data_IF_107669310969
#
_entry.id   IF_107669310969
#
_cell.length_a   1.000
_cell.length_b   1.000
_cell.length_c   1.000
_cell.angle_alpha   90.00
_cell.angle_beta   90.00
_cell.angle_gamma   90.00
#
_symmetry.space_group_name_H-M   'P 1'
#
loop_
_entity.id
_entity.type
_entity.pdbx_description
1 polymer ?
#
# COMPACT_ATOMS: atom_id res chain seq x y z
N UNK A 1 -26.21 11.35 14.16
CA UNK A 1 -25.50 11.10 15.08
C UNK A 1 -24.57 10.11 13.62
N UNK A 2 -24.09 10.62 12.72
CA UNK A 2 -23.81 10.12 11.22
C UNK A 2 -22.88 8.47 11.61
N UNK A 3 -24.16 7.29 11.20
CA UNK A 3 -24.37 6.06 11.26
C UNK A 3 -22.74 5.22 10.60
N UNK A 4 -22.31 4.51 10.40
CA UNK A 4 -21.40 3.62 9.66
C UNK A 4 -22.38 3.01 8.42
N UNK A 5 -21.30 3.60 7.27
CA UNK A 5 -22.40 3.06 5.93
C UNK A 5 -21.00 3.03 5.19
N UNK A 6 -21.70 2.17 4.10
CA UNK A 6 -21.23 1.94 2.59
C UNK A 6 -21.00 3.19 2.01
N UNK A 7 -19.94 3.60 1.53
CA UNK A 7 -19.75 4.29 0.45
C UNK A 7 -18.98 3.88 -0.59
N UNK A 8 -20.00 3.93 -2.05
CA UNK A 8 -19.15 3.36 -3.45
C UNK A 8 -18.34 4.77 -4.14
N UNK A 9 -17.63 3.93 -4.70
CA UNK A 9 -16.04 5.34 -5.08
C UNK A 9 -16.31 4.74 -6.84
N UNK A 10 -17.00 5.35 -7.49
CA UNK A 10 -17.24 5.09 -8.62
C UNK A 10 -16.70 5.76 -9.53
N UNK A 11 -15.82 6.97 -8.82
CA UNK A 11 -15.20 8.08 -9.66
C UNK A 11 -13.15 7.25 -9.40
N UNK A 12 -13.27 6.56 -8.78
CA UNK A 12 -11.87 6.76 -8.02
C UNK A 12 -11.29 5.99 -8.97
N UNK A 13 -9.98 5.88 -9.52
CA UNK A 13 -9.04 6.13 -10.65
C UNK A 13 -7.45 5.72 -9.95
N UNK A 14 -6.97 4.78 -10.87
CA UNK A 14 -5.58 4.65 -10.40
C UNK A 14 -4.84 5.82 -11.33
N UNK A 15 -3.96 6.77 -10.69
CA UNK A 15 -3.43 7.64 -11.77
C UNK A 15 -2.82 7.73 -12.71
N UNK A 16 -3.19 7.99 -14.42
CA UNK A 16 -2.60 7.25 -15.43
C UNK A 16 -4.05 6.03 -16.43
N UNK A 17 -4.71 5.53 -15.67
CA UNK A 17 -6.03 5.24 -15.78
C UNK A 17 -7.36 5.53 -15.95
N UNK A 18 -7.68 6.68 -16.66
CA UNK A 18 -8.71 7.48 -16.04
C UNK A 18 -9.93 6.85 -16.99
N UNK A 19 -9.87 5.63 -17.26
CA UNK A 19 -11.04 4.82 -17.94
C UNK A 19 -11.42 4.09 -17.42
N UNK A 20 -10.23 3.27 -16.42
CA UNK A 20 -10.60 1.87 -15.79
C UNK A 20 -11.13 2.12 -15.01
N UNK A 21 -12.70 2.34 -14.20
CA UNK A 21 -13.44 1.75 -12.75
C UNK A 21 -13.00 1.17 -12.13
N UNK A 22 -12.27 1.50 -11.01
CA UNK A 22 -11.84 0.08 -9.82
C UNK A 22 -13.18 -0.61 -9.54
N UNK A 23 -12.60 -2.10 -9.54
CA UNK A 23 -13.51 -2.88 -8.59
C UNK A 23 -12.93 -3.65 -7.59
N UNK A 24 -13.44 -4.34 -6.59
CA UNK A 24 -13.34 -5.17 -5.48
C UNK A 24 -14.28 -6.40 -5.63
N UNK A 25 -13.81 -7.09 -5.28
CA UNK A 25 -14.87 -8.89 -4.83
C UNK A 25 -15.67 -8.52 -6.20
N UNK A 26 -15.10 -8.62 -7.36
CA UNK A 26 -16.31 -8.92 -8.52
C UNK A 26 -17.58 -7.56 -8.45
N UNK A 27 -17.23 -6.56 -7.66
CA UNK A 27 -18.07 -5.45 -7.55
C UNK A 27 -17.50 -4.09 -7.76
N UNK A 28 -18.50 -2.98 -7.94
CA UNK A 28 -17.75 -1.51 -8.18
C UNK A 28 -17.20 -1.22 -6.89
N UNK A 29 -15.41 -0.78 -6.57
CA UNK A 29 -14.84 -0.27 -4.98
C UNK A 29 -15.94 0.61 -4.59
N UNK A 30 -15.83 -0.26 -3.27
CA UNK A 30 -16.61 0.19 -1.79
C UNK A 30 -15.22 0.49 -0.93
N UNK A 31 -16.17 1.30 0.55
CA UNK A 31 -15.48 1.41 1.77
C UNK A 31 -15.90 1.64 2.60
N UNK A 32 -15.91 1.21 3.98
CA UNK A 32 -17.08 2.04 4.77
C UNK A 32 -16.32 2.96 5.26
N UNK A 33 -17.61 4.08 5.47
CA UNK A 33 -16.99 5.41 5.81
C UNK A 33 -18.24 5.48 6.96
N UNK A 34 -17.46 6.43 8.09
CA UNK A 34 -18.20 6.42 9.14
C UNK A 34 -17.44 7.33 10.42
N UNK A 35 -17.89 8.63 11.05
CA UNK A 35 -17.46 8.90 12.25
C UNK A 35 -17.42 8.17 13.47
N UNK A 36 -17.79 7.05 13.63
CA UNK A 36 -17.64 6.19 14.83
C UNK A 36 -18.14 4.64 14.24
N UNK A 37 -16.97 3.78 14.72
CA UNK A 37 -17.09 2.56 14.05
C UNK A 37 -17.08 1.81 15.13
N UNK A 38 -18.13 1.42 15.49
CA UNK A 38 -18.69 0.59 16.76
C UNK A 38 -19.11 -0.90 16.21
N UNK A 39 -19.19 -2.05 17.33
CA UNK A 39 -19.53 -3.34 16.95
C UNK A 39 -20.98 -3.41 16.48
N UNK A 40 -22.02 -2.55 16.85
CA UNK A 40 -22.91 -2.53 15.49
C UNK A 40 -23.62 -2.47 15.01
N UNK A 41 -22.24 -2.15 13.65
CA UNK A 41 -21.78 -2.30 12.33
C UNK A 41 -22.22 -3.77 12.06
N UNK A 42 -23.25 -4.22 11.93
CA UNK A 42 -23.54 -5.36 11.25
C UNK A 42 -24.41 -4.90 9.64
N UNK A 43 -23.51 -5.21 9.29
CA UNK A 43 -23.49 -4.91 7.38
C UNK A 43 -23.69 -6.57 7.21
N UNK A 44 -25.08 -7.16 6.55
CA UNK A 44 -25.09 -8.33 5.73
C UNK A 44 -24.34 -8.75 5.02
N UNK A 45 -23.82 -7.52 4.15
CA UNK A 45 -22.74 -7.91 3.12
C UNK A 45 -21.48 -7.16 3.13
N UNK A 46 -21.06 -6.79 4.87
CA UNK A 46 -20.06 -6.51 4.84
C UNK A 46 -18.44 -8.02 4.78
N UNK A 47 -18.07 -7.72 3.52
CA UNK A 47 -16.95 -8.79 3.39
C UNK A 47 -15.47 -8.19 3.96
N UNK A 48 -14.53 -9.19 3.80
CA UNK A 48 -13.03 -8.89 3.94
C UNK A 48 -12.61 -7.69 3.02
N UNK A 49 -12.87 -8.18 1.86
CA UNK A 49 -12.57 -7.11 0.71
C UNK A 49 -12.98 -5.51 1.02
N UNK A 50 -14.17 -4.99 1.79
CA UNK A 50 -14.26 -4.12 1.61
C UNK A 50 -13.88 -3.60 2.80
N UNK A 51 -13.34 -4.50 3.95
CA UNK A 51 -12.48 -4.17 5.16
C UNK A 51 -11.25 -3.82 4.52
N UNK A 52 -10.31 -4.72 3.95
CA UNK A 52 -9.21 -4.50 3.36
C UNK A 52 -8.95 -3.05 2.70
N UNK A 53 -10.51 -2.36 1.66
CA UNK A 53 -10.07 -1.68 1.19
C UNK A 53 -10.37 -0.34 2.43
N UNK A 54 -11.13 -0.37 3.36
CA UNK A 54 -11.56 0.38 4.32
C UNK A 54 -10.36 0.99 4.86
N UNK A 55 -9.64 -0.32 5.44
CA UNK A 55 -8.15 0.27 5.90
C UNK A 55 -6.79 0.59 5.15
N UNK A 56 -6.84 0.18 3.80
CA UNK A 56 -5.49 0.81 3.10
C UNK A 56 -6.27 2.20 2.67
N UNK A 57 -7.27 2.76 2.09
CA UNK A 57 -7.60 4.09 1.83
C UNK A 57 -7.56 4.86 2.80
N UNK A 58 -7.96 4.28 4.62
CA UNK A 58 -7.33 5.18 5.46
C UNK A 58 -6.18 5.55 5.60
N UNK A 59 -5.50 5.10 5.48
CA UNK A 59 -3.87 4.77 5.88
C UNK A 59 -2.90 5.72 4.91
N UNK A 60 -3.45 5.18 3.41
CA UNK A 60 -3.29 6.11 2.15
C UNK A 60 -3.88 5.48 1.14
N UNK A 61 -4.57 6.48 0.25
CA UNK A 61 -5.33 5.94 -1.03
C UNK A 61 -4.95 5.36 -2.06
N UNK A 62 -3.05 5.28 -2.27
CA UNK A 62 -2.30 4.98 -3.35
C UNK A 62 -1.50 3.46 -3.09
N UNK A 63 -1.87 3.18 -1.19
CA UNK A 63 -1.92 1.85 -0.79
C UNK A 63 -2.89 1.07 -1.69
N UNK A 64 -4.32 1.83 -1.46
CA UNK A 64 -5.19 0.71 -2.16
C UNK A 64 -5.17 0.82 -3.57
N UNK A 65 -4.98 1.81 -4.12
CA UNK A 65 -4.38 1.62 -5.41
C UNK A 65 -3.41 0.78 -5.97
N UNK A 66 -2.70 0.28 -5.09
CA UNK A 66 -0.98 -0.66 -5.17
C UNK A 66 -1.50 -1.84 -4.67
N UNK A 67 -2.74 -2.28 -3.87
CA UNK A 67 -3.70 -3.38 -3.71
C UNK A 67 -3.94 -3.64 -5.26
N UNK A 68 -4.67 -3.18 -6.03
CA UNK A 68 -5.65 -2.99 -7.26
C UNK A 68 -4.63 -3.13 -8.42
N UNK A 69 -3.58 -2.42 -8.48
CA UNK A 69 -2.86 -2.54 -9.38
C UNK A 69 -1.80 -3.36 -9.42
N UNK A 70 -2.14 -4.61 -10.26
CA UNK A 70 -1.61 -5.78 -10.74
C UNK A 70 -0.91 -5.70 -12.51
N UNK A 71 -0.84 -4.51 -12.77
CA UNK A 71 0.01 -4.65 -13.77
C UNK A 71 1.18 -3.64 -13.45
N UNK A 72 1.14 -2.80 -12.77
CA UNK A 72 2.49 -2.23 -12.57
C UNK A 72 3.47 -3.09 -11.31
N UNK A 73 2.16 -3.74 -10.33
CA UNK A 73 3.02 -4.41 -9.25
C UNK A 73 2.68 -6.06 -9.20
N UNK A 74 4.04 -6.40 -8.94
CA UNK A 74 4.26 -7.91 -8.57
C UNK A 74 3.57 -8.67 -7.46
N UNK A 75 3.75 -7.85 -6.19
CA UNK A 75 3.60 -7.90 -5.20
C UNK A 75 3.69 -6.75 -4.18
N UNK A 76 2.75 -6.39 -3.12
CA UNK A 76 2.72 -5.29 -2.24
C UNK A 76 2.43 -6.03 -1.13
N UNK A 77 3.07 -5.29 -0.25
CA UNK A 77 2.91 -5.42 1.45
C UNK A 77 2.79 -4.41 2.06
N UNK A 78 1.39 -4.66 3.01
CA UNK A 78 1.43 -3.34 3.93
C UNK A 78 1.48 -4.33 5.42
N UNK A 79 2.03 -3.49 6.42
CA UNK A 79 2.75 -3.78 7.60
C UNK A 79 1.87 -3.08 8.82
N UNK A 80 1.69 -3.22 10.02
CA UNK A 80 1.92 -2.58 10.70
C UNK A 80 2.09 -3.23 12.61
N UNK A 81 3.59 -2.93 12.46
CA UNK A 81 3.53 -3.43 14.06
C UNK A 81 3.33 -2.82 15.04
N UNK A 82 3.08 -3.59 15.96
CA UNK A 82 2.60 -3.18 17.63
C UNK A 82 3.61 -3.70 18.52
N UNK A 83 3.65 -2.68 19.68
CA UNK A 83 4.34 -2.75 20.54
C UNK A 83 5.86 -3.30 20.18
N UNK A 84 6.26 -2.57 19.48
CA UNK A 84 8.04 -2.15 18.93
C UNK A 84 8.41 -2.42 19.89
N UNK A 85 9.65 -3.42 19.99
CA UNK A 85 10.58 -3.24 21.11
C UNK A 85 10.07 -4.29 22.17
N UNK A 86 9.28 -4.47 22.58
CA UNK A 86 8.43 -5.43 23.47
C UNK A 86 8.42 -6.79 23.48
N UNK A 87 8.37 -7.71 24.57
CA UNK A 87 8.30 -9.08 23.88
C UNK A 87 7.04 -9.46 23.64
N UNK A 88 5.84 -8.66 23.91
CA UNK A 88 4.65 -8.67 23.38
C UNK A 88 4.45 -8.24 21.67
N UNK A 89 5.53 -7.78 21.08
CA UNK A 89 6.08 -7.48 19.74
C UNK A 89 4.87 -8.61 18.82
N UNK A 90 3.60 -7.83 18.17
CA UNK A 90 3.42 -8.59 17.01
C UNK A 90 3.00 -7.34 15.47
N UNK A 91 2.64 -8.34 14.69
CA UNK A 91 2.68 -7.57 13.12
C UNK A 91 1.46 -7.75 12.66
N UNK A 92 0.85 -6.90 12.16
CA UNK A 92 -0.81 -7.02 11.07
C UNK A 92 0.22 -7.19 9.81
N UNK A 93 -0.32 -7.70 9.00
CA UNK A 93 0.25 -7.78 7.40
C UNK A 93 -1.77 -7.56 6.85
N UNK A 94 -1.65 -7.13 5.54
CA UNK A 94 -2.41 -7.15 4.48
C UNK A 94 -1.29 -7.25 3.43
N UNK A 95 -1.15 -8.68 2.22
CA UNK A 95 -0.15 -8.61 1.21
C UNK A 95 -1.39 -8.89 0.21
N UNK A 96 -0.46 -8.97 -0.87
CA UNK A 96 -0.88 -9.65 -1.99
C UNK A 96 0.54 -9.81 -3.16
N UNK A 97 0.14 -11.21 -3.62
CA UNK A 97 1.24 -11.64 -4.69
C UNK A 97 0.45 -12.31 -6.11
N UNK A 98 0.39 -11.29 -6.87
CA UNK A 98 -0.38 -11.81 -8.15
C UNK A 98 -2.33 -11.51 -8.03
N UNK A 99 -2.40 -12.90 -7.93
CA UNK A 99 -3.72 -12.93 -7.34
C UNK A 99 -3.96 -13.77 -6.44
N UNK A 100 -3.51 -13.77 -5.39
CA UNK A 100 -4.01 -14.28 -4.33
C UNK A 100 -3.58 -12.95 -3.21
N UNK A 101 -4.68 -12.71 -2.17
CA UNK A 101 -4.35 -12.02 -1.11
C UNK A 101 -4.56 -12.81 0.43
N UNK A 102 -3.07 -12.30 0.54
CA UNK A 102 -2.79 -12.76 2.26
C UNK A 102 -3.28 -11.70 3.35
N UNK A 103 -3.63 -12.09 4.42
CA UNK A 103 -3.99 -11.16 5.32
C UNK A 103 -3.90 -11.79 6.85
N UNK A 104 -3.39 -11.15 7.89
CA UNK A 104 -3.10 -11.55 9.01
C UNK A 104 -2.45 -11.45 10.47
N UNK A 105 -2.19 -11.72 10.93
CA UNK A 105 -0.99 -11.57 12.31
C UNK A 105 0.14 -12.84 12.50
N UNK A 106 1.16 -12.31 12.63
CA UNK A 106 2.14 -12.22 13.12
C UNK A 106 3.19 -12.61 14.15
N UNK A 107 3.99 -13.20 14.55
CA UNK A 107 4.95 -12.90 16.13
C UNK A 107 5.96 -12.19 16.23
N UNK A 108 6.93 -11.80 16.64
CA UNK A 108 7.95 -11.32 17.08
C UNK A 108 9.17 -12.28 16.45
N UNK A 109 9.35 -13.51 15.77
CA UNK A 109 9.97 -14.44 15.27
C UNK A 109 9.08 -14.56 13.71
N UNK A 110 8.42 -13.60 13.05
CA UNK A 110 8.33 -12.95 11.61
C UNK A 110 7.30 -14.70 11.32
N UNK A 111 7.02 -15.56 12.48
CA UNK A 111 5.61 -16.26 11.96
C UNK A 111 4.70 -16.28 12.15
N UNK A 112 3.67 -16.71 11.24
CA UNK A 112 2.48 -16.45 11.16
C UNK A 112 1.46 -17.01 12.11
N UNK A 113 1.09 -16.24 12.97
CA UNK A 113 0.00 -16.85 14.24
C UNK A 113 -1.18 -17.39 13.25
N UNK A 114 -1.36 -16.48 12.27
CA UNK A 114 -2.95 -16.67 11.62
C UNK A 114 -2.36 -15.80 10.21
N UNK A 115 -2.78 -16.30 8.94
CA UNK A 115 -2.99 -16.33 8.17
C UNK A 115 -4.12 -16.75 7.15
N UNK A 116 -4.75 -15.73 6.56
CA UNK A 116 -5.66 -15.60 5.99
C UNK A 116 -5.67 -15.43 4.71
N UNK A 117 -6.18 -16.42 3.86
CA UNK A 117 -5.87 -16.58 2.28
C UNK A 117 -7.06 -16.08 1.11
N UNK A 118 -7.29 -15.04 0.29
CA UNK A 118 -8.31 -15.42 -0.60
C UNK A 118 -7.25 -15.62 -1.82
N UNK A 119 -8.08 -16.16 -2.90
CA UNK A 119 -7.44 -16.35 -4.46
C UNK A 119 -8.79 -15.52 -5.16
N UNK A 120 -8.19 -14.65 -6.04
CA UNK A 120 -8.44 -13.45 -6.71
C UNK A 120 -9.11 -14.65 -8.21
N UNK A 121 -10.55 -15.18 -8.07
CA UNK A 121 -11.27 -14.97 -9.46
C UNK A 121 -10.49 -14.88 -10.64
N UNK A 122 -10.36 -15.06 -11.99
CA UNK A 122 -9.77 -13.89 -12.55
C UNK A 122 -10.68 -13.49 -13.69
N UNK A 123 -10.98 -12.84 -14.29
CA UNK A 123 -12.06 -12.26 -14.94
C UNK A 123 -11.17 -11.69 -16.61
N UNK A 124 -12.07 -12.40 -17.67
CA UNK A 124 -11.45 -12.11 -19.24
C UNK A 124 -10.90 -11.09 -19.16
N UNK A 125 -11.44 -9.62 -18.54
CA UNK A 125 -11.26 -8.25 -18.93
C UNK A 125 -10.57 -7.87 -17.92
N UNK A 126 -10.79 -8.44 -16.60
CA UNK A 126 -10.02 -7.88 -15.62
C UNK A 126 -9.48 -8.95 -14.37
N UNK A 127 -7.77 -9.17 -14.90
CA UNK A 127 -8.05 -10.76 -13.92
C UNK A 127 -7.67 -10.59 -12.05
N UNK A 128 -7.90 -9.25 -11.89
CA UNK A 128 -8.24 -9.00 -10.58
C UNK A 128 -9.31 -8.45 -9.93
N UNK A 129 -10.07 -8.68 -10.88
CA UNK A 129 -11.27 -7.73 -10.44
C UNK A 129 -12.23 -8.99 -9.90
N UNK A 130 -12.10 -10.22 -10.16
CA UNK A 130 -12.98 -11.04 -9.52
C UNK A 130 -13.28 -10.98 -8.69
N UNK A 131 -14.13 -12.66 -7.82
CA UNK A 131 -14.40 -12.35 -6.37
C UNK A 131 -13.00 -13.43 -5.69
N UNK A 132 -13.26 -12.57 -4.28
CA UNK A 132 -11.78 -13.16 -3.03
C UNK A 132 -12.70 -14.43 -2.91
N UNK A 133 -12.04 -15.44 -3.33
CA UNK A 133 -12.65 -16.82 -2.84
C UNK A 133 -11.66 -17.64 -1.85
N UNK A 134 -12.23 -17.92 -0.53
CA UNK A 134 -11.20 -18.29 0.42
C UNK A 134 -10.68 -19.59 -0.07
N UNK A 135 -9.12 -19.05 0.11
CA UNK A 135 -8.36 -20.49 -0.02
C UNK A 135 -8.29 -21.47 1.44
N UNK A 136 -8.52 -23.11 1.05
CA UNK A 136 -8.18 -23.82 2.52
C UNK A 136 -7.26 -24.19 2.01
N UNK A 137 -6.19 -24.21 1.34
CA UNK A 137 -4.66 -24.80 1.13
C UNK A 137 -3.47 -23.63 1.87
N UNK A 138 -3.83 -22.53 1.74
CA UNK A 138 -2.95 -21.63 2.31
C UNK A 138 -3.55 -20.64 3.53
N UNK A 139 -4.48 -20.72 4.04
CA UNK A 139 -4.99 -20.27 5.16
C UNK A 139 -4.69 -21.25 6.39
N UNK A 140 -4.17 -20.74 7.12
CA UNK A 140 -3.44 -21.26 8.34
C UNK A 140 -3.66 -20.50 9.59
N UNK A 141 -4.13 -21.46 10.80
CA UNK A 141 -3.64 -20.77 12.28
C UNK A 141 -2.89 -21.28 12.78
N UNK A 142 -1.64 -21.01 13.43
CA UNK A 142 -0.32 -21.72 13.51
C UNK A 142 0.16 -22.22 12.75
N UNK A 143 0.64 -23.84 12.61
CA UNK A 143 0.55 -24.41 11.65
C UNK A 143 -0.27 -25.70 10.99
N UNK A 144 -1.51 -25.02 11.01
CA UNK A 144 -2.56 -25.87 10.80
C UNK A 144 -3.70 -24.87 10.05
N UNK A 145 -3.67 -25.64 8.99
CA UNK A 145 -4.83 -25.72 7.74
C UNK A 145 -5.96 -25.47 7.90
N UNK A 146 -6.87 -24.06 7.93
CA UNK A 146 -8.12 -24.09 8.06
C UNK A 146 -9.06 -24.76 6.83
N UNK A 147 -9.76 -25.59 6.99
CA UNK A 147 -10.20 -26.61 5.77
C UNK A 147 -12.05 -25.98 5.43
N UNK A 148 -12.14 -25.38 5.53
CA UNK A 148 -13.25 -24.81 5.72
C UNK A 148 -13.30 -23.33 5.09
N UNK A 149 -14.43 -23.19 4.31
CA UNK A 149 -14.01 -21.77 3.06
C UNK A 149 -15.21 -20.94 4.33
N UNK A 150 -16.03 -20.80 4.33
CA UNK A 150 -17.11 -20.45 5.52
C UNK A 150 -16.52 -19.68 6.90
N UNK A 151 -15.18 -20.71 7.19
CA UNK A 151 -14.65 -19.96 8.55
C UNK A 151 -13.60 -19.77 7.94
N UNK A 152 -12.94 -19.38 7.21
CA UNK A 152 -12.36 -18.68 6.74
C UNK A 152 -12.65 -17.00 6.64
N UNK A 153 -14.17 -16.88 5.59
CA UNK A 153 -14.85 -15.91 5.21
C UNK A 153 -15.03 -15.47 6.94
N UNK A 154 -15.45 -16.00 7.86
CA UNK A 154 -15.85 -14.89 8.89
C UNK A 154 -14.27 -14.71 10.17
N UNK A 155 -12.90 -15.84 9.69
CA UNK A 155 -11.98 -15.17 9.99
C UNK A 155 -11.40 -13.60 9.22
N UNK A 156 -11.58 -13.30 7.84
CA UNK A 156 -11.38 -12.63 7.30
C UNK A 156 -11.97 -11.34 7.53
N UNK A 157 -13.56 -11.67 7.81
CA UNK A 157 -14.27 -10.61 8.43
C UNK A 157 -14.03 -10.01 9.72
N UNK A 158 -13.71 -10.77 10.76
CA UNK A 158 -13.29 -10.35 12.23
C UNK A 158 -12.16 -9.83 12.08
N UNK A 159 -10.86 -10.32 11.19
CA UNK A 159 -9.92 -9.78 11.36
C UNK A 159 -9.92 -8.15 11.01
N UNK A 160 -10.74 -8.19 9.30
CA UNK A 160 -10.68 -6.79 9.37
C UNK A 160 -11.30 -6.17 10.15
N UNK A 161 -12.63 -6.41 10.83
CA UNK A 161 -13.46 -5.60 11.77
C UNK A 161 -12.38 -4.87 12.70
N UNK A 162 -12.26 -5.95 13.51
CA UNK A 162 -10.63 -5.71 14.31
C UNK A 162 -9.85 -4.30 14.04
N UNK A 163 -9.24 -4.20 12.71
CA UNK A 163 -8.81 -3.07 12.50
C UNK A 163 -9.88 -1.92 12.05
N UNK A 164 -10.76 -1.84 11.90
CA UNK A 164 -11.45 -1.05 11.76
C UNK A 164 -12.15 -0.30 12.96
N UNK A 165 -12.09 -0.96 13.67
CA UNK A 165 -12.73 -0.68 15.60
C UNK A 165 -11.60 -0.37 16.10
N UNK A 166 -10.48 -0.47 15.85
CA UNK A 166 -8.90 0.03 16.38
C UNK A 166 -8.58 1.18 15.94
N UNK A 167 -9.09 1.37 14.71
CA UNK A 167 -8.42 2.21 13.80
C UNK A 167 -6.86 2.25 13.17
N UNK A 168 -7.12 0.92 12.79
CA UNK A 168 -5.03 0.04 12.49
C UNK A 168 -4.63 1.29 11.49
N UNK A 169 -4.88 1.91 10.66
CA UNK A 169 -4.59 2.96 9.83
C UNK A 169 -3.73 4.61 10.36
N UNK A 170 -4.36 4.41 11.79
CA UNK A 170 -3.47 5.44 12.31
C UNK A 170 -2.03 4.80 12.92
N UNK A 171 -1.22 5.71 13.24
CA UNK A 171 -0.18 5.11 13.99
C UNK A 171 0.10 5.93 16.06
N UNK A 172 0.82 5.27 16.66
CA UNK A 172 0.95 5.69 18.02
C UNK A 172 2.52 5.39 18.17
N UNK A 173 2.33 5.77 19.85
CA UNK A 173 3.52 5.01 20.55
C UNK A 173 3.97 3.73 20.33
N UNK A 174 5.08 3.10 20.18
CA UNK A 174 5.81 1.91 19.62
C UNK A 174 4.79 1.11 18.56
N UNK A 175 4.15 1.98 18.06
CA UNK A 175 3.31 1.37 16.40
C UNK A 175 4.13 2.06 15.16
N UNK A 176 4.40 0.86 14.26
CA UNK A 176 5.01 1.66 13.30
C UNK A 176 4.57 0.88 11.82
N UNK A 177 3.98 1.58 10.92
CA UNK A 177 3.82 1.17 9.49
C UNK A 177 4.94 1.17 8.81
N UNK A 178 4.89 0.01 7.90
CA UNK A 178 5.84 -0.07 6.28
C UNK A 178 5.12 -0.92 5.57
N UNK A 179 5.48 -0.92 4.65
CA UNK A 179 4.80 -0.79 2.87
C UNK A 179 6.32 -1.25 2.00
N UNK A 180 5.69 -2.08 1.00
CA UNK A 180 6.57 -3.09 0.37
C UNK A 180 6.37 -3.35 -1.19
N UNK A 181 6.66 -2.95 -2.09
CA UNK A 181 6.39 -3.22 -3.25
C UNK A 181 7.45 -3.68 -4.09
N UNK A 182 7.12 -4.67 -5.17
CA UNK A 182 7.70 -5.01 -6.37
C UNK A 182 7.30 -4.80 -7.39
N UNK A 183 8.41 -4.94 -8.33
CA UNK A 183 7.84 -4.78 -9.66
C UNK A 183 9.10 -4.86 -10.65
N UNK A 184 8.17 -5.80 -11.80
CA UNK A 184 9.43 -6.51 -12.64
C UNK A 184 10.63 -5.37 -13.43
N UNK A 185 9.79 -4.32 -13.14
CA UNK A 185 10.74 -2.97 -14.02
C UNK A 185 12.20 -2.89 -12.63
N UNK A 186 12.15 -3.27 -11.22
CA UNK A 186 12.86 -2.69 -10.44
C UNK A 186 14.03 -3.62 -9.82
N UNK A 187 13.66 -5.29 -10.32
CA UNK A 187 14.31 -6.70 -10.35
C UNK A 187 13.14 -6.81 -8.86
N UNK A 188 13.09 -8.45 -9.02
CA UNK A 188 12.41 -9.03 -7.88
C UNK A 188 13.77 -10.15 -7.10
N UNK A 189 14.18 -9.65 -6.49
CA UNK A 189 14.75 -10.63 -5.60
C UNK A 189 13.76 -11.54 -4.37
N UNK A 190 14.43 -12.97 -5.12
CA UNK A 190 13.09 -13.75 -4.33
C UNK A 190 13.94 -13.99 -2.56
N UNK A 191 14.67 -13.49 -2.53
CA UNK A 191 15.41 -13.45 -0.75
C UNK A 191 15.12 -12.18 -0.28
N UNK A 192 14.70 -11.18 -0.95
CA UNK A 192 14.09 -9.61 -0.39
C UNK A 192 12.70 -9.80 0.09
N UNK A 193 12.04 -8.36 0.64
CA UNK A 193 10.79 -8.36 1.35
C UNK A 193 10.28 -7.30 0.05
N UNK A 194 10.85 -7.08 -0.91
CA UNK A 194 10.49 -5.99 -1.81
C UNK A 194 11.26 -4.32 -1.74
N UNK A 195 10.77 -4.07 -2.65
CA UNK A 195 11.49 -1.94 -2.10
C UNK A 195 10.47 -1.59 -1.09
N UNK A 196 11.15 -1.42 0.31
CA UNK A 196 10.56 -0.72 0.82
C UNK A 196 10.19 1.05 0.65
N UNK A 197 8.90 1.25 0.50
CA UNK A 197 8.19 2.54 -0.22
C UNK A 197 7.19 3.17 1.06
N UNK A 198 7.63 4.42 0.35
CA UNK A 198 6.41 5.92 0.90
C UNK A 198 5.11 5.57 -0.48
N UNK A 199 4.09 5.14 0.08
CA UNK A 199 2.99 4.96 -0.93
C UNK A 199 2.44 6.36 -1.50
N UNK A 200 3.18 7.44 -0.92
CA UNK A 200 2.91 8.57 -2.01
C UNK A 200 3.75 8.53 -3.12
N UNK A 201 4.45 8.15 -3.46
CA UNK A 201 5.68 7.98 -4.75
C UNK A 201 5.45 7.27 -5.39
N UNK A 202 4.45 5.81 -5.63
CA UNK A 202 4.07 5.43 -6.65
C UNK A 202 3.63 5.78 -7.47
N UNK A 203 2.64 7.06 -7.68
CA UNK A 203 2.11 7.53 -8.74
C UNK A 203 2.36 8.75 -9.57
N UNK A 204 3.40 9.36 -8.57
CA UNK A 204 4.07 10.60 -8.67
C UNK A 204 4.95 10.71 -8.18
N UNK A 205 5.83 11.52 -8.70
CA UNK A 205 7.15 12.11 -8.26
C UNK A 205 6.77 13.09 -6.71
N UNK A 206 7.78 12.99 -6.46
CA UNK A 206 8.46 13.65 -4.98
C UNK A 206 7.78 15.19 -5.53
N UNK A 207 7.34 15.97 -4.92
CA UNK A 207 6.74 17.24 -5.53
C UNK A 207 6.56 18.06 -4.17
N UNK A 208 7.79 19.02 -4.00
CA UNK A 208 7.69 19.41 -2.56
C UNK A 208 7.57 20.70 -2.70
N UNK A 209 6.39 21.56 -3.83
CA UNK A 209 5.95 22.73 -3.62
C UNK A 209 4.34 22.40 -3.66
N UNK A 210 3.90 21.14 -3.14
CA UNK A 210 3.00 20.70 -2.92
C UNK A 210 2.67 19.84 -1.50
N UNK A 211 1.28 20.28 -0.96
CA UNK A 211 1.45 19.24 0.36
C UNK A 211 1.28 17.83 0.13
N UNK A 212 2.32 16.89 1.32
CA UNK A 212 1.92 15.42 0.35
C UNK A 212 1.02 14.80 1.15
N UNK A 213 0.04 15.14 1.80
CA UNK A 213 -1.26 15.39 2.82
C UNK A 213 -2.62 15.49 1.76
N UNK A 214 -2.72 16.87 1.39
CA UNK A 214 -3.80 17.31 0.80
C UNK A 214 -3.92 17.93 -0.46
N UNK A 215 -2.31 17.61 -0.93
CA UNK A 215 -2.16 17.92 -2.03
C UNK A 215 -2.08 19.08 -2.96
N UNK A 216 -2.48 19.91 -1.67
CA UNK A 216 -2.53 22.01 -2.31
C UNK A 216 -1.28 22.20 -2.74
N UNK A 217 -1.23 23.25 -3.41
CA UNK A 217 0.05 23.67 -3.59
C UNK A 217 0.45 24.99 -2.43
N UNK A 218 1.37 25.65 -2.06
CA UNK A 218 1.73 26.90 -1.36
C UNK A 218 0.32 27.85 -1.46
N UNK A 219 -0.07 28.65 -0.61
CA UNK A 219 -0.76 29.68 -0.86
C UNK A 219 0.44 31.01 -0.78
N UNK A 220 -0.18 31.91 -1.76
CA UNK A 220 0.61 33.23 -2.47
C UNK A 220 1.33 33.66 -1.11
N UNK A 221 2.37 33.84 -1.32
CA UNK A 221 3.24 34.48 0.07
C UNK A 221 3.24 33.14 1.14
N UNK A 222 3.27 32.24 1.37
CA UNK A 222 3.71 31.32 2.06
C UNK A 222 4.38 30.38 2.07
N UNK A 223 5.81 29.51 2.23
CA UNK A 223 6.23 28.32 1.93
C UNK A 223 5.61 27.56 2.60
N UNK A 224 5.74 25.78 1.64
CA UNK A 224 5.02 24.82 3.07
C UNK A 224 6.49 24.23 3.62
N UNK A 225 5.75 23.77 4.86
CA UNK A 225 6.91 23.32 5.84
C UNK A 225 7.79 21.97 5.46
N UNK A 226 8.85 21.69 5.16
CA UNK A 226 9.25 20.85 4.43
C UNK A 226 9.36 19.53 6.17
N UNK A 227 9.51 17.97 6.00
CA UNK A 227 9.72 17.50 7.15
C UNK A 227 11.22 18.02 7.75
N UNK A 228 11.91 18.52 9.02
CA UNK A 228 12.93 18.56 9.44
C UNK A 228 13.72 17.87 9.35
N UNK A 229 13.63 16.53 9.03
CA UNK A 229 14.42 15.31 9.52
C UNK A 229 15.03 15.04 8.66
N UNK A 230 14.11 14.72 7.57
CA UNK A 230 14.27 13.92 5.94
C UNK A 230 14.36 14.67 5.00
N UNK A 231 13.51 16.11 4.86
CA UNK A 231 13.43 16.70 3.54
C UNK A 231 12.82 16.24 2.74
N UNK A 232 12.17 15.29 2.49
CA UNK A 232 11.17 14.65 1.55
C UNK A 232 9.73 14.40 1.83
N UNK A 233 9.19 15.34 2.67
CA UNK A 233 7.46 15.42 2.08
C UNK A 233 7.71 16.68 2.97
N UNK A 234 6.55 17.47 2.51
CA UNK A 234 6.61 19.08 2.38
C UNK A 234 4.63 19.04 3.06
N UNK A 235 4.62 20.37 3.92
CA UNK A 235 2.86 20.62 4.67
C UNK A 235 2.59 21.85 4.60
N UNK A 236 1.60 22.22 4.40
CA UNK A 236 0.41 23.32 3.90
C UNK A 236 0.45 23.69 5.79
N UNK A 237 0.46 22.57 6.93
CA UNK A 237 0.37 23.01 8.39
C UNK A 237 0.99 21.70 9.16
N UNK A 238 1.06 21.90 10.32
CA UNK A 238 1.47 21.22 11.25
C UNK A 238 0.16 19.64 11.30
N UNK A 239 -0.99 20.06 11.04
CA UNK A 239 -1.70 19.20 11.15
C UNK A 239 -2.17 18.07 9.84
N UNK A 240 -1.40 18.66 8.69
CA UNK A 240 -1.33 17.66 7.91
C UNK A 240 -0.12 17.14 7.97
N UNK A 241 1.17 17.73 8.49
CA UNK A 241 2.03 16.16 9.15
C UNK A 241 1.52 15.32 9.82
N UNK A 242 0.91 15.83 10.97
CA UNK A 242 0.60 14.97 11.89
C UNK A 242 -0.50 13.38 11.05
N UNK A 243 -1.53 14.59 10.16
CA UNK A 243 -2.04 13.01 9.57
C UNK A 243 -1.39 12.25 8.63
N UNK A 244 0.01 12.84 8.13
CA UNK A 244 0.44 12.12 7.18
C UNK A 244 1.40 11.04 7.74
N UNK A 245 1.89 11.68 9.27
CA UNK A 245 2.62 10.39 9.93
C UNK A 245 2.60 8.78 10.33
N UNK A 246 1.14 8.66 10.02
CA UNK A 246 1.54 6.90 10.24
C UNK A 246 1.84 6.21 8.57
N UNK A 247 1.60 7.26 7.38
CA UNK A 247 2.54 6.86 6.00
C UNK A 247 3.58 7.47 6.41
N UNK A 248 4.39 8.72 6.32
CA UNK A 248 5.84 8.94 6.50
C UNK A 248 6.58 8.57 7.51
N UNK A 249 5.84 8.14 8.72
CA UNK A 249 7.26 7.94 9.95
C UNK A 249 8.15 6.72 9.46
N UNK A 250 7.59 5.73 8.57
CA UNK A 250 8.88 4.90 8.11
C UNK A 250 9.54 4.88 6.89
N UNK A 251 9.43 5.83 6.46
CA UNK A 251 10.29 6.63 5.16
C UNK A 251 11.59 7.75 5.85
N UNK A 252 10.58 8.56 6.78
CA UNK A 252 11.52 9.53 7.39
C UNK A 252 12.64 9.38 8.59
N UNK A 253 12.71 7.67 8.89
CA UNK A 253 13.73 7.14 9.34
C UNK A 253 14.52 5.86 8.88
N UNK A 254 13.72 5.79 7.47
CA UNK A 254 14.95 4.90 6.44
C UNK A 254 16.48 5.53 6.23
N UNK A 255 17.29 4.88 5.96
CA UNK A 255 18.88 5.39 6.00
C UNK A 255 18.22 6.38 4.62
N UNK A 256 19.75 7.32 4.45
CA UNK A 256 20.07 8.14 3.52
C UNK A 256 19.91 7.23 1.86
N UNK A 257 20.52 6.17 2.19
CA UNK A 257 20.98 5.21 0.69
C UNK A 257 19.40 4.72 0.27
N UNK A 258 18.50 3.85 0.96
CA UNK A 258 17.76 3.26 1.13
C UNK A 258 16.23 4.59 0.32
N UNK A 259 16.46 5.88 1.06
CA UNK A 259 15.07 6.60 0.56
C UNK A 259 15.78 7.03 -0.43
N UNK A 260 17.18 7.46 -0.93
CA UNK A 260 17.67 8.28 -2.37
C UNK A 260 17.15 6.97 -3.41
N UNK A 261 17.40 5.76 -2.88
CA UNK A 261 17.20 4.66 -3.77
C UNK A 261 15.72 4.49 -4.43
N UNK A 262 14.87 5.11 -3.77
CA UNK A 262 13.19 4.99 -3.55
C UNK A 262 13.14 5.95 -4.17
N UNK A 263 13.45 7.08 -4.08
CA UNK A 263 13.26 8.22 -4.77
C UNK A 263 14.03 8.56 -5.85
N UNK A 264 15.09 7.48 -6.59
CA UNK A 264 15.62 7.75 -8.01
C UNK A 264 14.57 6.88 -8.85
N UNK A 265 13.74 5.51 -8.21
CA UNK A 265 13.15 4.79 -9.68
C UNK A 265 11.58 5.90 -9.46
N UNK A 266 11.28 7.08 -8.67
CA UNK A 266 10.17 7.90 -8.60
C UNK A 266 10.09 8.91 -9.15
N UNK A 267 11.24 9.77 -10.05
CA UNK A 267 11.38 10.51 -10.69
C UNK A 267 10.69 11.08 -11.73
N UNK A 268 10.41 9.67 -12.46
CA UNK A 268 9.39 9.68 -13.60
C UNK A 268 8.00 9.67 -13.92
N UNK A 269 7.75 10.50 -12.96
CA UNK A 269 5.82 10.43 -12.57
C UNK A 269 5.72 9.66 -11.55
N UNK A 270 6.52 9.29 -10.95
CA UNK A 270 6.49 7.94 -9.54
C UNK A 270 7.13 6.17 -10.14
N UNK A 271 7.43 5.84 -9.17
CA UNK A 271 7.64 4.11 -9.23
C UNK A 271 6.94 3.67 -10.43
N UNK A 272 5.46 3.92 -10.45
CA UNK A 272 4.58 3.16 -11.78
C UNK A 272 5.10 3.56 -13.25
N UNK A 273 5.66 4.83 -13.33
CA UNK A 273 6.62 5.23 -14.30
C UNK A 273 7.48 4.65 -14.89
N UNK A 274 8.18 4.18 -13.56
CA UNK A 274 9.53 3.89 -14.74
C UNK A 274 9.39 2.57 -15.30
N UNK A 275 10.36 3.01 -16.29
CA UNK A 275 10.82 1.67 -17.50
C UNK A 275 12.24 1.57 -17.77
N UNK A 276 13.08 1.42 -16.58
CA UNK A 276 14.71 1.15 -16.95
C UNK A 276 15.18 2.78 -17.09
N UNK A 277 16.71 2.26 -16.87
CA UNK A 277 17.04 3.20 -17.61
C UNK A 277 17.13 2.96 -18.49
N UNK A 278 17.01 3.75 -20.00
CA UNK A 278 17.54 3.73 -21.53
C UNK A 278 19.00 3.61 -21.06
N UNK A 279 19.65 2.76 -21.46
CA UNK A 279 21.13 3.00 -21.28
C UNK A 279 21.83 3.65 -22.99
N UNK A 280 21.84 4.64 -22.74
CA UNK A 280 22.29 5.53 -23.72
C UNK A 280 24.05 4.84 -23.65
N UNK A 281 24.19 4.22 -24.16
CA UNK A 281 25.56 3.69 -24.82
C UNK A 281 25.77 4.78 -25.89
N UNK A 282 26.05 5.88 -25.61
CA UNK A 282 27.12 6.99 -26.67
C UNK A 282 28.47 6.50 -26.03
N UNK A 283 29.01 5.26 -26.70
CA UNK A 283 30.37 5.10 -26.83
C UNK A 283 30.79 6.70 -28.29
N UNK A 284 30.78 7.29 -28.56
CA UNK A 284 31.20 8.28 -29.26
C UNK A 284 32.83 8.28 -29.32
N UNK A 285 32.92 6.89 -30.76
CA UNK A 285 34.08 6.54 -31.06
C UNK A 285 34.60 7.75 -31.28
N UNK A 286 35.45 9.14 -30.88
CA UNK A 286 36.28 9.67 -31.85
C UNK A 286 37.06 9.09 -32.65
N UNK A 287 36.27 9.56 -34.20
CA UNK A 287 36.91 9.15 -35.47
C UNK A 287 38.17 9.93 -35.39
N UNK A 288 39.27 9.18 -35.25
CA UNK A 288 40.64 9.60 -35.15
C UNK A 288 41.77 8.89 -36.89
N UNK A 289 41.28 9.85 -37.92
CA UNK A 289 42.18 10.11 -39.07
C UNK A 289 42.54 11.62 -38.44
N UNK A 290 44.03 12.03 -39.13
CA UNK A 290 44.55 11.40 -40.11
C UNK A 290 46.20 11.59 -39.60
N UNK A 291 47.56 11.33 -40.27
CA UNK A 291 47.78 11.79 -41.83
C UNK A 291 49.12 10.88 -42.03
N UNK A 292 49.31 10.78 -43.57
CA UNK A 292 50.55 10.03 -43.91
C UNK A 292 51.39 10.96 -43.74
N UNK A 293 52.71 10.08 -43.38
CA UNK A 293 54.29 10.55 -44.39
C UNK A 293 55.29 9.02 -43.67
#
# INVERSE_FOLDING_TARGET
MAQTGFCSLPNMRIPGRPDRPLTLDGKPLSMIVGSIYDNNFDAPDFKPATGVATVLHNWCPEALFALLDVENWFSFTWTLTLNQGAENESKIEIGRIRNQITMGTLGKDEHWKVMITFDISPLEDNPTGGAWIPSIKETMIEDKNVGNSAEIEKMGISFVKDLILNRRWLTGKNMRHEFFIESTTIGMDPWDDGMRMDPHWLYTSLDLAKCTTCKSAAESGKSLNRCGRCGTASYCSGSCQQRDWPVHKAVCTMSMEDRGKALYYTQHGGLAGWKGEKTTDEHTTVDTTPDSL
#
